data_IF_990949960077
#
_entry.id   IF_990949960077
#
_cell.length_a   1.000
_cell.length_b   1.000
_cell.length_c   1.000
_cell.angle_alpha   90.00
_cell.angle_beta   90.00
_cell.angle_gamma   90.00
#
_symmetry.space_group_name_H-M   'P 1'
#
loop_
_entity.id
_entity.type
_entity.pdbx_description
1 polymer ?
#
# COMPACT_ATOMS: atom_id res chain seq x y z
N UNK A 1 -6.39 31.83 -9.61
CA UNK A 1 -5.63 31.36 -9.43
C UNK A 1 -6.61 29.68 -8.59
N UNK A 2 -6.50 28.40 -9.03
CA UNK A 2 -7.22 27.84 -8.82
C UNK A 2 -6.71 27.16 -7.18
N UNK A 3 -7.30 26.93 -6.22
CA UNK A 3 -6.99 26.55 -4.67
C UNK A 3 -8.17 25.19 -4.96
N UNK A 4 -7.63 24.09 -5.79
CA UNK A 4 -8.09 23.04 -5.98
C UNK A 4 -7.53 22.47 -5.10
N UNK A 5 -8.16 22.62 -3.92
CA UNK A 5 -7.20 21.73 -2.37
C UNK A 5 -8.49 20.43 -2.54
N UNK A 6 -8.87 19.45 -3.14
CA UNK A 6 -9.82 18.78 -3.13
C UNK A 6 -9.86 18.28 -1.78
N UNK A 7 -10.77 18.65 -1.43
CA UNK A 7 -11.21 18.37 0.03
C UNK A 7 -12.05 16.74 -0.38
N UNK A 8 -11.16 16.15 -0.08
CA UNK A 8 -11.75 14.78 0.17
C UNK A 8 -12.39 14.60 1.51
N UNK A 9 -13.63 13.74 1.36
CA UNK A 9 -14.39 13.73 2.92
C UNK A 9 -13.45 12.78 4.17
N UNK A 10 -13.27 13.49 4.96
CA UNK A 10 -12.50 12.42 6.10
C UNK A 10 -12.67 10.31 6.29
N UNK A 11 -13.98 10.42 5.81
CA UNK A 11 -14.32 8.75 5.30
C UNK A 11 -13.56 8.20 4.21
N UNK A 12 -13.34 8.46 3.36
CA UNK A 12 -12.50 8.55 1.85
C UNK A 12 -10.87 8.20 2.41
N UNK A 13 -10.61 8.88 3.16
CA UNK A 13 -9.41 9.17 3.80
C UNK A 13 -9.11 7.94 4.32
N UNK A 14 -9.81 7.27 5.28
CA UNK A 14 -9.79 5.88 6.02
C UNK A 14 -9.92 5.09 4.93
N UNK A 15 -11.11 5.11 4.07
CA UNK A 15 -11.22 3.91 3.28
C UNK A 15 -9.76 3.62 2.14
N UNK A 16 -9.21 4.32 1.69
CA UNK A 16 -8.35 4.74 0.92
C UNK A 16 -7.06 3.67 1.57
N UNK A 17 -7.02 4.61 2.86
CA UNK A 17 -5.80 4.27 4.10
C UNK A 17 -5.58 2.14 3.60
N UNK A 18 -7.23 1.99 4.02
CA UNK A 18 -7.64 0.42 3.99
C UNK A 18 -7.07 -0.20 2.38
N UNK A 19 -7.65 0.54 1.54
CA UNK A 19 -7.46 -0.02 0.01
C UNK A 19 -5.70 -0.08 -0.12
N UNK A 20 -5.20 0.38 0.13
CA UNK A 20 -3.47 1.10 0.06
C UNK A 20 -2.67 -0.56 1.11
N UNK A 21 -3.72 -0.56 2.32
CA UNK A 21 -3.21 -1.30 3.27
C UNK A 21 -2.97 -2.81 2.18
N UNK A 22 -4.48 -2.65 1.99
CA UNK A 22 -4.69 -4.59 1.12
C UNK A 22 -3.68 -4.57 -0.04
N UNK A 23 -3.58 -3.65 -0.30
CA UNK A 23 -2.60 -3.65 -1.92
C UNK A 23 -1.09 -4.32 -1.46
N UNK A 24 -0.98 -3.35 -0.22
CA UNK A 24 0.55 -3.47 0.33
C UNK A 24 1.07 -5.05 0.55
N UNK A 25 -0.27 -5.47 1.30
CA UNK A 25 -0.03 -7.00 1.78
C UNK A 25 0.13 -7.71 1.07
N UNK A 26 -0.94 -7.82 -0.33
CA UNK A 26 -0.93 -8.69 -1.22
C UNK A 26 0.58 -8.36 -2.45
N UNK A 27 1.42 -6.98 -2.34
CA UNK A 27 2.28 -7.37 -3.08
C UNK A 27 3.40 -7.92 -1.95
N UNK A 28 3.51 -8.18 -0.57
CA UNK A 28 4.54 -8.61 -0.04
C UNK A 28 4.24 -9.89 -0.32
N UNK A 29 3.20 -10.49 -0.17
CA UNK A 29 3.04 -11.95 -0.17
C UNK A 29 3.97 -12.23 -2.07
N UNK A 30 2.90 -11.39 -2.49
CA UNK A 30 3.99 -11.77 -4.13
C UNK A 30 5.55 -12.00 -4.26
N UNK A 31 5.75 -10.61 -3.24
CA UNK A 31 7.61 -10.89 -3.16
C UNK A 31 8.37 -11.89 -2.48
N UNK A 32 7.43 -12.28 -1.45
CA UNK A 32 7.98 -13.32 -0.56
C UNK A 32 7.99 -14.83 -1.76
N UNK A 33 7.08 -15.03 -2.26
CA UNK A 33 6.55 -16.01 -3.72
C UNK A 33 7.94 -15.93 -4.64
N UNK A 34 7.77 -15.02 -5.00
CA UNK A 34 9.65 -15.00 -5.77
C UNK A 34 10.28 -15.05 -5.69
N UNK A 35 11.17 -14.50 -4.38
CA UNK A 35 11.78 -14.68 -3.66
C UNK A 35 12.15 -16.18 -3.44
N UNK A 36 10.90 -16.57 -2.32
CA UNK A 36 11.11 -18.36 -2.47
C UNK A 36 11.64 -19.21 -3.56
N UNK A 37 10.29 -19.08 -4.93
CA UNK A 37 11.06 -19.35 -6.27
C UNK A 37 12.50 -19.27 -6.82
N UNK A 38 12.94 -18.23 -6.39
CA UNK A 38 14.36 -17.57 -6.83
C UNK A 38 15.27 -18.33 -6.18
N UNK A 39 14.89 -18.51 -4.64
CA UNK A 39 16.33 -19.31 -4.10
C UNK A 39 16.07 -20.91 -4.08
N UNK A 40 15.26 -21.39 -5.01
CA UNK A 40 15.04 -23.03 -5.25
C UNK A 40 16.22 -23.31 -6.83
N UNK A 41 16.28 -21.95 -7.36
CA UNK A 41 17.23 -22.07 -8.59
C UNK A 41 18.26 -22.01 -8.46
N UNK A 42 19.18 -22.35 -9.57
CA UNK A 42 20.89 -22.06 -9.53
C UNK A 42 20.91 -20.93 -10.20
N UNK A 43 22.14 -20.56 -9.98
CA UNK A 43 22.53 -18.74 -10.06
C UNK A 43 23.00 -18.59 -11.84
N UNK A 44 23.41 -20.18 -12.47
CA UNK A 44 23.53 -20.00 -13.75
C UNK A 44 22.22 -20.50 -15.22
N UNK A 45 21.12 -19.97 -14.22
CA UNK A 45 19.84 -20.68 -14.86
C UNK A 45 19.11 -18.75 -15.09
N UNK A 46 18.84 -18.38 -16.40
CA UNK A 46 18.77 -17.23 -16.63
C UNK A 46 16.94 -16.97 -16.36
N UNK A 47 16.32 -17.70 -15.39
CA UNK A 47 15.35 -17.22 -14.94
C UNK A 47 15.57 -16.75 -13.43
N UNK A 48 16.97 -17.02 -13.14
CA UNK A 48 17.43 -16.47 -11.37
C UNK A 48 17.52 -15.02 -11.67
N UNK A 49 18.03 -14.51 -12.95
CA UNK A 49 18.82 -13.36 -13.10
C UNK A 49 16.82 -12.45 -13.51
N UNK A 50 16.22 -13.08 -13.98
CA UNK A 50 14.77 -12.28 -14.41
C UNK A 50 13.86 -12.46 -12.82
N UNK A 51 14.20 -13.25 -12.42
CA UNK A 51 13.42 -13.41 -10.66
C UNK A 51 13.79 -11.93 -9.75
N UNK A 52 15.22 -12.24 -10.37
CA UNK A 52 16.03 -11.08 -9.35
C UNK A 52 15.35 -9.80 -9.77
N UNK A 53 15.12 -9.43 -10.84
CA UNK A 53 14.94 -8.43 -11.22
C UNK A 53 13.26 -7.90 -10.94
N UNK A 54 12.61 -9.15 -11.16
CA UNK A 54 11.28 -8.67 -11.07
C UNK A 54 10.69 -8.63 -9.27
N UNK A 55 11.80 -9.22 -8.33
CA UNK A 55 12.02 -8.30 -7.16
C UNK A 55 12.35 -7.43 -6.39
N UNK A 56 13.37 -6.99 -7.30
CA UNK A 56 13.38 -5.17 -7.11
C UNK A 56 12.45 -4.29 -7.81
N UNK A 57 11.74 -4.87 -8.66
CA UNK A 57 10.83 -3.74 -9.60
C UNK A 57 9.85 -3.83 -8.31
N UNK A 58 9.29 -4.77 -8.01
CA UNK A 58 8.60 -5.16 -7.03
C UNK A 58 8.90 -4.43 -5.51
N UNK A 59 10.25 -4.89 -5.11
CA UNK A 59 10.44 -4.13 -4.09
C UNK A 59 10.36 -2.31 -4.10
N UNK A 60 10.91 -2.32 -4.94
CA UNK A 60 10.84 -0.78 -5.33
C UNK A 60 9.03 0.09 -5.38
N UNK A 61 8.46 -0.82 -6.34
CA UNK A 61 7.17 -0.35 -5.66
C UNK A 61 6.38 -0.28 -4.46
N UNK A 62 6.71 -1.42 -3.49
CA UNK A 62 6.31 -1.85 -2.10
C UNK A 62 7.07 -0.51 -1.56
N UNK A 63 8.67 -0.08 -1.44
CA UNK A 63 8.52 1.22 -0.87
C UNK A 63 7.88 2.76 -1.16
N UNK A 64 7.67 2.79 -2.49
CA UNK A 64 6.81 3.72 -2.65
C UNK A 64 5.50 3.95 -2.58
N UNK A 65 5.23 2.66 -2.18
CA UNK A 65 3.82 2.07 -1.20
C UNK A 65 3.32 2.54 0.13
N UNK A 66 4.71 2.06 0.69
CA UNK A 66 4.64 2.57 1.64
C UNK A 66 5.03 3.94 2.32
N UNK A 67 5.28 4.77 1.32
CA UNK A 67 5.54 6.03 1.33
C UNK A 67 4.41 6.68 1.31
N UNK A 68 3.34 6.42 0.56
CA UNK A 68 1.75 6.98 0.52
C UNK A 68 0.74 6.22 1.76
N UNK A 69 1.07 4.62 2.28
CA UNK A 69 0.30 4.76 3.39
C UNK A 69 0.78 5.62 4.53
N UNK A 70 2.05 5.78 4.39
CA UNK A 70 2.60 6.79 6.13
C UNK A 70 1.88 8.30 5.38
N UNK A 71 1.72 8.90 4.51
CA UNK A 71 0.70 10.32 3.97
C UNK A 71 -0.46 9.98 4.39
N UNK A 72 -1.18 9.07 3.78
CA UNK A 72 -2.97 8.79 4.57
C UNK A 72 -3.00 8.58 6.01
N UNK A 73 -1.77 7.49 6.57
CA UNK A 73 -1.97 7.54 7.79
C UNK A 73 -1.66 9.21 8.80
N UNK A 74 -1.37 9.65 8.44
CA UNK A 74 -1.28 11.05 8.81
C UNK A 74 -2.16 11.97 8.65
N UNK A 75 -2.86 11.81 7.41
CA UNK A 75 -4.12 12.11 7.20
C UNK A 75 -5.02 11.96 7.98
N UNK A 76 -5.54 10.84 8.31
CA UNK A 76 -6.93 9.96 8.89
C UNK A 76 -6.03 10.47 10.21
N UNK A 77 -5.09 10.73 10.74
CA UNK A 77 -4.54 10.35 12.23
C UNK A 77 -5.08 12.42 12.29
N UNK A 78 -4.74 13.20 11.79
CA UNK A 78 -5.02 14.40 11.69
C UNK A 78 -6.49 14.57 11.49
N UNK A 79 -7.64 13.63 10.50
CA UNK A 79 -8.84 14.43 10.61
C UNK A 79 -9.73 13.71 11.51
N UNK A 80 -9.43 12.79 12.64
CA UNK A 80 -9.92 11.88 13.75
C UNK A 80 -9.15 13.13 15.08
N UNK A 81 -8.49 13.45 14.77
CA UNK A 81 -7.70 14.40 16.23
C UNK A 81 -8.36 16.26 16.02
N UNK A 82 -8.76 16.37 14.73
CA UNK A 82 -9.67 17.35 14.56
C UNK A 82 -11.30 16.91 14.85
N UNK A 83 -11.46 16.14 14.56
CA UNK A 83 -12.79 15.56 14.96
C UNK A 83 -13.73 15.64 13.65
N UNK A 84 -12.87 15.58 12.87
CA UNK A 84 -13.76 16.11 11.08
C UNK A 84 -14.05 14.32 10.77
N UNK A 85 -13.16 13.32 11.19
CA UNK A 85 -13.99 11.96 11.04
C UNK A 85 -14.11 11.19 12.46
N UNK A 86 -14.96 10.15 12.27
CA UNK A 86 -14.94 9.05 13.09
C UNK A 86 -14.33 8.00 13.09
N UNK A 87 -13.13 7.22 13.01
CA UNK A 87 -12.72 5.93 13.26
C UNK A 87 -12.59 5.47 14.26
N UNK A 88 -13.94 4.38 14.53
CA UNK A 88 -14.18 3.77 15.92
C UNK A 88 -13.50 2.26 16.10
N UNK A 89 -13.11 1.77 14.59
CA UNK A 89 -12.61 0.86 13.89
C UNK A 89 -11.50 0.36 13.75
N UNK A 90 -10.33 -0.70 13.93
CA UNK A 90 -9.32 -1.09 12.85
C UNK A 90 -9.92 -0.65 11.52
N UNK A 91 -8.61 0.15 10.76
CA UNK A 91 -8.43 -0.01 8.94
C UNK A 91 -9.38 -1.58 8.19
N UNK A 92 -8.09 -2.78 8.77
CA UNK A 92 -8.85 -4.07 8.90
C UNK A 92 -10.61 -4.29 8.36
N UNK A 93 -11.34 -3.24 9.29
CA UNK A 93 -12.73 -3.61 9.68
C UNK A 93 -13.63 -2.66 8.74
N UNK A 94 -12.96 -1.24 8.11
CA UNK A 94 -13.41 -0.50 7.37
C UNK A 94 -13.50 -1.12 5.80
N UNK A 95 -15.29 -0.72 5.63
CA UNK A 95 -15.48 -1.31 4.00
C UNK A 95 -14.81 -0.60 3.00
N UNK A 96 -14.22 -1.16 2.57
CA UNK A 96 -13.67 -0.96 1.38
C UNK A 96 -14.33 0.48 0.16
N UNK A 97 -13.85 1.19 -0.23
CA UNK A 97 -14.66 2.20 -1.51
C UNK A 97 -15.54 1.68 -1.90
N UNK A 98 -16.79 1.81 -2.19
CA UNK A 98 -16.96 1.01 -3.50
C UNK A 98 -16.93 1.80 -4.71
N UNK A 99 -16.22 1.79 -5.84
CA UNK A 99 -16.39 2.13 -7.06
C UNK A 99 -17.49 2.15 -7.93
#
# INVERSE_FOLDING_TARGET
MTEFSAEREPLEHAADLRRASDEFMQRLDRLYELETRKRELRPDEPEFVRLAREIEDLARALLFAGGQEVELAQEVHADVKNGETIVDQPIRDTPPRRD
#
